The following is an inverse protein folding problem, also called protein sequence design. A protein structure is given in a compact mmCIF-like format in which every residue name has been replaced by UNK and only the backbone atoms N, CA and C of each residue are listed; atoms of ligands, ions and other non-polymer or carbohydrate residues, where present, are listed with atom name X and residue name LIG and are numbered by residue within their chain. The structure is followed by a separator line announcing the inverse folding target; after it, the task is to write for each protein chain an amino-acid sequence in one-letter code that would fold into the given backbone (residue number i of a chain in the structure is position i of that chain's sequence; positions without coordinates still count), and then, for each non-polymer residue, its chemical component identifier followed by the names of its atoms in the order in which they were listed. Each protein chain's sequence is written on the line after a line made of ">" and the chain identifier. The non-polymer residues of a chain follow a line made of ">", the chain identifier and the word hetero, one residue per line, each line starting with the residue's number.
data_IF_324141326959
#
_entry.id   IF_324141326959
#
_cell.length_a   1.000
_cell.length_b   1.000
_cell.length_c   1.000
_cell.angle_alpha   90.00
_cell.angle_beta   90.00
_cell.angle_gamma   90.00
#
_symmetry.space_group_name_H-M   'P 1'
#
loop_
_entity.id
_entity.type
_entity.pdbx_description
1 polymer ?
#
# COMPACT_ATOMS: atom_id res chain seq x y z
N UNK A 1 4.54 6.01 -3.64
CA UNK A 1 3.04 5.74 -2.73
C UNK A 1 3.38 4.55 -1.59
N UNK A 2 2.75 5.01 -0.79
CA UNK A 2 2.80 4.08 0.56
C UNK A 2 1.72 2.55 0.52
N UNK A 3 2.29 1.69 1.35
CA UNK A 3 1.76 0.34 0.80
C UNK A 3 2.19 -0.17 2.23
N UNK A 4 0.54 -0.92 2.86
CA UNK A 4 0.37 -1.60 4.15
C UNK A 4 -0.15 -2.55 4.32
N UNK A 5 -0.18 -3.47 4.62
CA UNK A 5 -1.46 -4.53 5.15
C UNK A 5 -1.56 -5.11 6.03
N UNK A 6 -3.12 -4.96 6.84
CA UNK A 6 -3.43 -5.90 8.37
C UNK A 6 -4.20 -7.50 7.77
N UNK A 7 -4.18 -8.50 8.36
CA UNK A 7 -4.97 -9.37 8.57
C UNK A 7 -6.31 -8.67 9.34
N UNK A 8 -7.49 -9.46 8.09
CA UNK A 8 -9.07 -9.60 8.95
C UNK A 8 -9.17 -10.94 8.61
N UNK A 9 -11.04 -10.94 8.30
CA UNK A 9 -11.41 -12.15 8.08
C UNK A 9 -12.39 -11.58 7.43
N UNK A 10 -13.12 -12.60 6.57
CA UNK A 10 -14.48 -12.64 5.72
C UNK A 10 -15.35 -14.07 6.53
N UNK A 11 -16.42 -13.85 7.21
CA UNK A 11 -16.76 -14.92 7.53
C UNK A 11 -15.97 -15.31 8.70
N UNK A 12 -15.86 -16.71 8.53
CA UNK A 12 -14.77 -17.32 9.76
C UNK A 12 -13.13 -17.60 8.38
N UNK A 13 -13.00 -17.22 7.36
CA UNK A 13 -12.07 -16.85 6.52
C UNK A 13 -10.97 -16.32 6.67
N UNK A 14 -9.98 -16.28 6.24
CA UNK A 14 -8.87 -15.55 6.53
C UNK A 14 -8.62 -14.76 5.44
N UNK A 15 -8.66 -13.56 5.28
CA UNK A 15 -7.94 -12.71 4.47
C UNK A 15 -7.50 -11.32 5.05
N UNK A 16 -6.71 -10.33 4.10
CA UNK A 16 -6.02 -9.24 4.40
C UNK A 16 -6.84 -8.06 3.72
N UNK A 17 -6.56 -6.87 4.64
CA UNK A 17 -7.22 -6.16 4.02
C UNK A 17 -5.57 -5.18 3.86
N UNK A 18 -5.61 -4.47 2.93
CA UNK A 18 -4.40 -3.82 2.44
C UNK A 18 -4.71 -2.00 1.86
N UNK A 19 -3.92 -1.49 2.32
CA UNK A 19 -4.03 0.16 1.83
C UNK A 19 -2.79 0.62 1.04
N UNK A 20 -3.49 1.48 -0.27
CA UNK A 20 -1.94 1.88 -0.60
C UNK A 20 -2.51 3.72 -0.69
N UNK A 21 -1.48 4.72 -0.29
CA UNK A 21 -1.64 6.16 -0.04
C UNK A 21 -0.75 6.86 -0.91
N UNK A 22 -1.75 7.49 -1.87
CA UNK A 22 -1.12 8.49 -2.99
C UNK A 22 -1.09 9.94 -2.12
N UNK A 23 -0.67 11.11 -2.55
CA UNK A 23 -0.91 12.19 -1.95
C UNK A 23 -2.22 13.01 -1.92
N UNK A 24 -3.06 12.17 -2.92
CA UNK A 24 -4.17 12.93 -3.38
C UNK A 24 -5.31 11.88 -3.06
N UNK A 25 -5.08 10.61 -2.84
CA UNK A 25 -6.34 9.33 -2.56
C UNK A 25 -5.85 8.21 -1.74
N UNK A 26 -6.40 7.42 -0.88
CA UNK A 26 -5.86 6.55 -0.22
C UNK A 26 -6.79 5.74 -0.71
N UNK A 27 -7.06 4.10 -0.75
CA UNK A 27 -7.61 3.27 -1.63
C UNK A 27 -7.39 1.75 -0.84
N UNK A 28 -8.01 0.78 -0.60
CA UNK A 28 -8.54 0.15 0.12
C UNK A 28 -9.14 -1.23 -0.40
N UNK A 29 -8.23 -2.34 -0.29
CA UNK A 29 -8.64 -3.69 -0.94
C UNK A 29 -8.92 -4.57 0.12
N UNK A 30 -10.02 -5.76 0.47
CA UNK A 30 -9.85 -6.92 1.21
C UNK A 30 -9.63 -8.16 -0.11
N UNK A 31 -9.03 -9.36 0.73
CA UNK A 31 -8.16 -10.19 -0.77
C UNK A 31 -7.95 -11.35 0.54
N UNK A 32 -8.31 -12.47 -0.23
CA UNK A 32 -8.31 -13.64 0.21
C UNK A 32 -6.67 -14.34 0.43
N UNK A 33 -6.05 -13.08 0.19
CA UNK A 33 -4.38 -13.96 0.31
C UNK A 33 -3.44 -12.65 0.92
N UNK A 34 -2.18 -12.57 0.68
CA UNK A 34 -1.21 -11.43 1.27
C UNK A 34 -0.15 -11.75 -0.04
N UNK A 35 -0.67 -12.09 -1.22
CA UNK A 35 0.44 -12.25 -2.36
C UNK A 35 0.45 -10.97 -3.50
N UNK A 36 1.81 -11.34 -4.30
CA UNK A 36 1.81 -9.83 -5.77
C UNK A 36 0.47 -9.77 -5.80
N UNK A 37 -0.15 -10.55 -6.52
CA UNK A 37 -1.44 -10.33 -7.30
C UNK A 37 -2.26 -9.43 -6.40
N UNK A 38 -2.59 -9.78 -4.90
CA UNK A 38 -3.35 -8.54 -4.43
C UNK A 38 -2.90 -7.11 -4.22
N UNK A 39 -1.56 -7.15 -4.69
CA UNK A 39 -0.84 -5.64 -4.82
C UNK A 39 -1.54 -5.18 -6.27
N UNK A 40 -1.23 -6.15 -6.69
CA UNK A 40 -1.29 -5.48 -8.65
C UNK A 40 -2.85 -5.42 -8.71
N UNK A 41 -3.36 -6.06 -8.17
CA UNK A 41 -5.21 -6.27 -7.97
C UNK A 41 -5.55 -4.64 -7.34
N UNK A 42 -4.88 -4.11 -6.59
CA UNK A 42 -5.01 -3.14 -5.90
C UNK A 42 -4.60 -1.89 -6.68
N UNK A 43 -3.68 -1.92 -6.89
CA UNK A 43 -2.68 -0.57 -7.44
C UNK A 43 -2.27 -0.39 -9.35
N UNK A 44 -2.60 -1.57 -9.87
CA UNK A 44 -2.32 -2.08 -11.07
C UNK A 44 -0.69 -1.89 -11.50
N UNK A 45 -0.14 -1.42 -12.64
CA UNK A 45 1.20 -1.37 -12.85
C UNK A 45 1.89 -0.50 -11.77
N UNK A 46 2.81 -0.74 -11.01
CA UNK A 46 3.57 0.46 -10.07
C UNK A 46 5.03 0.41 -10.75
N UNK A 47 5.03 0.11 -11.86
CA UNK A 47 6.50 0.22 -12.62
C UNK A 47 7.21 1.49 -12.39
N UNK A 48 6.24 2.30 -12.52
CA UNK A 48 7.18 3.91 -12.84
C UNK A 48 6.43 4.16 -11.07
N UNK A 49 6.34 4.05 -10.09
CA UNK A 49 6.15 4.29 -8.66
C UNK A 49 7.16 4.00 -7.79
N UNK A 50 7.84 5.18 -6.90
CA UNK A 50 8.72 4.49 -5.44
C UNK A 50 7.34 4.33 -4.88
N UNK A 51 7.54 2.55 -4.57
CA UNK A 51 6.46 1.96 -3.59
C UNK A 51 7.19 2.20 -2.15
N UNK A 52 6.85 2.58 -1.01
CA UNK A 52 7.18 2.71 0.31
C UNK A 52 6.64 1.32 1.20
N UNK A 53 7.39 0.78 1.98
CA UNK A 53 7.34 -0.54 2.82
C UNK A 53 7.75 -0.96 3.70
N UNK A 54 7.27 -1.83 4.62
CA UNK A 54 7.95 -2.76 5.37
C UNK A 54 8.57 -3.92 5.05
N UNK A 55 9.77 -3.61 3.82
CA UNK A 55 10.36 -4.92 3.15
C UNK A 55 9.64 -5.75 2.69
N UNK A 56 8.13 -6.10 2.54
CA UNK A 56 7.49 -6.87 2.63
C UNK A 56 8.02 -7.65 1.61
N UNK A 57 7.87 -9.49 0.92
CA UNK A 57 8.70 -9.91 -0.26
C UNK A 57 7.70 -9.88 -1.27
N UNK A 58 6.70 -9.40 -1.35
CA UNK A 58 5.55 -9.68 -2.65
C UNK A 58 5.98 -7.65 -3.24
N UNK A 59 6.57 -6.95 -2.83
CA UNK A 59 6.54 -5.89 -2.97
C UNK A 59 7.89 -5.76 -4.13
N UNK A 60 8.93 -6.73 -3.72
CA UNK A 60 10.61 -6.81 -4.10
C UNK A 60 11.02 -6.63 -5.62
N UNK A 61 10.10 -6.93 -6.49
CA UNK A 61 10.08 -6.76 -7.91
C UNK A 61 9.73 -5.50 -8.59
N UNK A 62 9.08 -4.18 -7.44
CA UNK A 62 9.59 -3.00 -7.73
C UNK A 62 10.53 -2.61 -8.41
N UNK A 63 10.88 -1.77 -9.30
CA UNK A 63 12.01 -1.15 -9.82
C UNK A 63 12.60 -0.17 -8.85
N UNK A 64 11.91 0.32 -7.74
CA UNK A 64 12.09 1.58 -6.97
C UNK A 64 11.19 1.42 -5.36
N UNK A 65 11.94 1.14 -4.93
CA UNK A 65 11.37 0.87 -3.00
C UNK A 65 11.95 1.77 -2.45
N UNK A 66 11.30 1.97 -1.38
CA UNK A 66 11.97 2.51 -0.62
C UNK A 66 11.62 1.44 1.02
N UNK A 67 12.33 1.61 1.49
CA UNK A 67 12.35 0.43 2.72
C UNK A 67 11.67 1.25 4.18
N UNK A 68 10.74 1.06 4.87
CA UNK A 68 10.46 1.29 6.36
C UNK A 68 11.45 1.58 6.84
N UNK A 69 12.37 3.04 7.49
CA UNK A 69 13.53 3.11 8.58
C UNK A 69 12.51 2.91 9.80
N UNK A 70 11.46 3.03 10.09
CA UNK A 70 10.22 2.45 11.17
C UNK A 70 10.68 1.00 11.53
N UNK A 71 10.50 0.52 11.33
CA UNK A 71 10.64 -1.03 10.97
C UNK A 71 12.16 -1.83 11.42
N UNK A 72 13.06 -0.97 10.45
CA UNK A 72 14.32 -1.51 10.67
C UNK A 72 15.03 -0.88 12.05
N UNK A 73 14.45 0.26 12.74
CA UNK A 73 15.02 0.48 13.63
C UNK A 73 14.01 -0.40 15.12
N UNK A 74 13.30 -0.77 14.89
CA UNK A 74 12.73 -1.96 15.83
C UNK A 74 13.36 -3.42 15.77
N UNK A 75 13.86 -3.45 14.47
CA UNK A 75 14.79 -4.91 14.61
C UNK A 75 16.45 -4.56 15.24
N UNK A 76 16.47 -3.54 14.99
CA UNK A 76 18.35 -2.73 15.32
C UNK A 76 18.03 -2.94 16.97
N UNK A 77 16.55 -2.24 17.39
CA UNK A 77 16.02 -2.52 18.95
C UNK A 77 16.67 -4.10 19.45
N UNK A 78 16.10 -5.18 18.95
CA UNK A 78 16.38 -6.87 19.02
C UNK A 78 17.74 -6.42 19.21
N UNK A 79 18.29 -5.82 18.37
CA UNK A 79 19.70 -6.20 18.75
C UNK A 79 20.40 -5.68 19.83
N UNK A 80 19.87 -4.53 20.10
CA UNK A 80 20.16 -3.54 21.38
C UNK A 80 19.87 -4.25 22.89
N UNK A 81 18.79 -5.21 22.68
CA UNK A 81 18.30 -5.98 23.59
C UNK A 81 18.69 -7.36 23.95
N UNK A 82 19.45 -7.72 23.02
CA UNK A 82 20.15 -8.86 23.21
C UNK A 82 20.94 -9.40 24.27
N UNK A 83 20.93 -10.24 25.09
CA UNK A 83 21.85 -10.77 26.17
C UNK A 83 23.53 -11.01 25.65
N UNK A 84 23.80 -11.11 24.01
CA UNK A 84 24.91 -11.79 23.51
C UNK A 84 25.42 -10.18 23.63
N UNK A 85 26.92 -9.93 23.75
CA UNK A 85 27.69 -8.56 24.13
C UNK A 85 27.75 -8.24 22.56
N UNK A 86 28.14 -9.30 22.00
CA UNK A 86 28.48 -8.61 20.41
C UNK A 86 27.71 -8.13 19.57
N UNK A 87 26.30 -8.79 19.64
CA UNK A 87 25.03 -8.79 19.40
C UNK A 87 24.75 -7.31 19.18
N UNK A 88 24.10 -7.17 21.33
CA UNK A 88 24.34 -5.60 21.76
C UNK A 88 25.38 -4.39 20.98
N UNK A 89 26.84 -4.72 20.84
CA UNK A 89 27.40 -3.79 20.71
C UNK A 89 27.06 -3.32 19.17
N UNK A 90 27.07 -4.46 18.40
CA UNK A 90 26.81 -4.02 17.22
C UNK A 90 24.92 -3.06 16.60
N UNK A 91 24.51 -3.89 17.28
CA UNK A 91 22.98 -2.66 17.48
C UNK A 91 23.11 -1.34 18.37
N UNK A 92 23.51 -0.93 19.37
CA UNK A 92 24.03 -0.02 19.54
C UNK A 92 24.66 1.04 18.54
N UNK A 93 25.64 0.61 17.22
CA UNK A 93 26.41 0.98 16.86
C UNK A 93 25.26 1.68 15.56
N UNK A 94 24.72 0.54 15.05
CA UNK A 94 23.75 0.63 14.31
C UNK A 94 22.48 1.99 14.60
N UNK A 95 22.06 1.70 15.64
CA UNK A 95 20.94 2.62 16.21
C UNK A 95 21.83 3.87 16.62
N UNK A 96 22.88 4.36 16.90
CA UNK A 96 23.33 5.55 16.40
C UNK A 96 23.68 6.36 15.39
N UNK A 97 23.90 5.39 14.15
CA UNK A 97 23.25 5.59 13.15
C UNK A 97 21.96 6.27 12.34
N UNK A 98 21.01 5.58 12.57
CA UNK A 98 19.50 5.37 12.85
C UNK A 98 19.19 6.97 13.42
N UNK A 99 19.58 7.12 14.91
CA UNK A 99 19.31 8.65 15.38
C UNK A 99 19.75 9.48 14.70
N UNK A 100 20.90 9.60 14.45
CA UNK A 100 22.10 10.77 13.79
C UNK A 100 20.80 11.66 12.20
N UNK A 101 20.75 10.36 11.85
CA UNK A 101 19.86 10.32 10.35
C UNK A 101 18.77 11.30 10.21
N UNK A 102 17.86 10.32 11.78
CA UNK A 102 16.23 11.03 12.03
C UNK A 102 16.41 12.26 12.45
N UNK A 103 18.15 12.78 13.03
CA UNK A 103 17.66 14.50 13.69
C UNK A 103 18.04 15.23 12.54
N UNK A 104 18.79 14.47 11.48
CA UNK A 104 19.14 15.42 10.31
C UNK A 104 17.57 15.88 9.28
N UNK A 105 17.02 14.48 9.67
CA UNK A 105 15.82 14.48 8.78
C UNK A 105 14.82 15.35 9.42
N UNK A 106 14.53 15.13 10.95
CA UNK A 106 13.71 16.38 11.28
C UNK A 106 13.96 17.93 10.92
N UNK A 107 15.24 18.27 10.91
CA UNK A 107 16.33 19.29 10.66
C UNK A 107 15.49 20.06 9.35
N UNK A 108 15.56 18.99 8.44
CA UNK A 108 15.51 19.10 6.95
C UNK A 108 13.74 19.54 7.59
N UNK A 109 12.87 18.62 7.45
CA UNK A 109 11.49 18.64 7.55
C UNK A 109 10.85 20.04 8.58
N UNK A 110 11.45 20.53 9.26
CA UNK A 110 11.53 21.81 10.14
C UNK A 110 12.18 22.83 8.98
N UNK A 111 12.63 23.00 8.04
CA UNK A 111 13.09 23.76 6.94
C UNK A 111 14.63 24.45 7.73
N UNK A 112 15.15 23.78 8.87
CA UNK A 112 16.74 24.42 9.15
C UNK A 112 17.76 23.89 8.75
N UNK A 113 17.51 23.24 7.50
CA UNK A 113 18.43 22.54 6.60
C UNK A 113 17.88 22.64 5.26
N UNK A 114 18.55 22.76 4.04
CA UNK A 114 18.28 22.08 2.98
C UNK A 114 18.43 20.93 2.36
N UNK A 115 17.65 20.46 1.63
CA UNK A 115 17.09 19.21 1.10
C UNK A 115 18.78 18.62 0.84
N UNK A 116 19.69 19.68 -0.19
CA UNK A 116 21.27 19.22 -0.48
C UNK A 116 22.02 19.07 1.01
N UNK A 117 21.42 20.17 1.83
CA UNK A 117 22.54 20.04 3.48
C UNK A 117 21.98 18.72 3.67
N UNK A 118 20.75 18.14 3.39
CA UNK A 118 20.32 16.42 4.40
C UNK A 118 21.32 15.63 3.65
N UNK A 119 21.09 15.79 2.21
CA UNK A 119 21.93 14.79 1.45
C UNK A 119 23.14 14.70 1.51
N UNK A 120 24.06 15.67 2.10
CA UNK A 120 25.30 15.61 2.42
C UNK A 120 25.88 15.52 3.74
N UNK A 121 24.93 15.32 4.40
CA UNK A 121 25.06 15.10 5.95
C UNK A 121 24.13 13.19 6.12
N UNK A 122 23.74 13.10 5.30
CA UNK A 122 23.01 11.71 5.20
C UNK A 122 24.28 10.52 4.53
N UNK A 123 25.14 10.83 3.70
CA UNK A 123 25.92 10.14 2.82
C UNK A 123 27.01 9.86 3.48
N UNK A 124 27.81 10.46 4.43
CA UNK A 124 28.72 9.85 5.62
C UNK A 124 27.94 8.46 6.01
N UNK A 125 26.24 8.85 6.74
CA UNK A 125 25.84 7.96 7.84
C UNK A 125 25.42 6.87 6.94
N UNK A 126 25.01 6.96 5.52
CA UNK A 126 24.97 5.81 4.79
C UNK A 126 26.36 4.82 4.39
N UNK A 127 27.34 5.61 4.66
CA UNK A 127 28.68 4.51 4.37
C UNK A 127 29.10 4.07 5.80
N UNK A 128 28.87 4.38 6.91
CA UNK A 128 28.57 3.61 8.22
C UNK A 128 27.89 2.47 8.67
N UNK A 129 26.50 3.05 8.19
CA UNK A 129 25.93 1.87 8.65
C UNK A 129 26.03 0.78 7.21
N UNK A 130 26.82 1.04 6.26
CA UNK A 130 26.51 -0.02 5.35
C UNK A 130 27.83 -0.71 5.73
N UNK A 131 28.76 0.00 6.14
CA UNK A 131 30.28 -1.08 7.23
C UNK A 131 29.84 -1.81 7.81
N UNK A 132 28.54 -1.12 8.75
CA UNK A 132 28.54 -1.76 10.18
C UNK A 132 27.66 -3.08 9.40
N UNK A 133 26.21 -3.47 8.77
CA UNK A 133 26.00 -4.48 7.49
C UNK A 133 27.32 -5.18 7.56
N UNK A 134 28.35 -5.06 6.96
CA UNK A 134 29.50 -5.38 6.49
C UNK A 134 30.26 -6.26 7.50
N UNK A 135 30.87 -5.41 8.62
CA UNK A 135 30.99 -6.21 9.91
C UNK A 135 29.59 -7.24 10.53
N UNK A 136 28.27 -6.98 10.27
CA UNK A 136 27.83 -8.49 10.87
C UNK A 136 27.92 -9.52 10.79
N UNK A 137 27.70 -9.17 9.02
CA UNK A 137 27.75 -10.74 8.11
C UNK A 137 28.75 -11.39 8.59
N UNK A 138 29.94 -10.90 8.62
CA UNK A 138 31.69 -11.43 8.83
C UNK A 138 31.85 -11.25 9.96
N UNK A 139 30.89 -11.67 11.16
CA UNK A 139 31.32 -11.07 12.64
C UNK A 139 31.28 -12.66 13.20
N UNK A 140 30.86 -13.97 12.20
CA UNK A 140 30.82 -15.10 12.96
C UNK A 140 29.83 -15.94 13.50
N UNK A 141 29.07 -14.55 13.95
CA UNK A 141 27.71 -15.11 14.98
C UNK A 141 26.26 -15.05 13.83
N UNK A 142 25.92 -16.06 13.88
CA UNK A 142 24.83 -16.12 13.37
C UNK A 142 23.61 -15.42 13.25
N UNK A 143 22.87 -15.07 14.62
CA UNK A 143 21.96 -13.90 14.49
C UNK A 143 22.68 -12.73 14.31
N UNK A 144 23.61 -12.28 13.90
CA UNK A 144 24.54 -11.04 13.29
C UNK A 144 24.43 -10.85 11.72
N UNK A 145 24.92 -12.55 11.42
CA UNK A 145 24.83 -12.62 10.17
C UNK A 145 23.68 -13.12 8.93
N UNK A 146 22.70 -13.25 9.73
CA UNK A 146 21.59 -13.37 9.54
C UNK A 146 20.41 -11.93 9.46
N UNK A 147 20.63 -11.12 10.28
CA UNK A 147 20.34 -9.52 10.14
C UNK A 147 20.41 -9.23 9.07
N UNK A 148 22.46 -9.09 8.51
CA UNK A 148 22.87 -8.55 7.80
C UNK A 148 22.94 -9.10 6.66
N UNK A 149 22.36 -9.83 6.37
CA UNK A 149 22.75 -10.58 5.00
C UNK A 149 21.37 -10.69 4.50
N UNK A 150 20.18 -10.40 5.11
CA UNK A 150 18.55 -9.88 4.95
C UNK A 150 18.87 -8.77 3.88
N UNK A 151 19.48 -7.84 4.43
CA UNK A 151 19.68 -6.17 4.30
C UNK A 151 20.68 -5.85 3.35
N UNK A 152 22.07 -6.84 3.23
CA UNK A 152 22.72 -6.13 2.51
C UNK A 152 22.36 -6.02 1.18
N UNK A 153 22.01 -7.48 0.49
CA UNK A 153 22.00 -7.58 -0.90
C UNK A 153 20.90 -6.36 -1.34
N UNK A 154 19.86 -5.56 -0.72
CA UNK A 154 19.10 -4.83 -1.26
C UNK A 154 18.83 -3.20 -0.26
N UNK A 155 19.98 -2.83 0.44
CA UNK A 155 20.65 -2.29 1.34
C UNK A 155 20.44 -0.59 0.25
N UNK A 156 19.79 -0.87 -0.41
CA UNK A 156 19.74 0.55 -1.41
C UNK A 156 18.49 1.13 -1.14
N UNK A 157 17.27 -0.09 -1.04
CA UNK A 157 16.33 0.56 -0.79
C UNK A 157 16.10 1.10 0.53
N UNK A 158 16.65 1.07 1.57
CA UNK A 158 17.04 2.25 2.39
C UNK A 158 17.24 3.56 2.47
N UNK A 159 17.86 3.42 1.35
CA UNK A 159 18.44 5.64 0.70
C UNK A 159 17.49 5.38 -0.57
N UNK A 160 16.45 5.38 -0.69
CA UNK A 160 16.18 5.51 -1.84
C UNK A 160 15.52 6.86 -1.99
N UNK A 161 14.61 7.47 -0.57
CA UNK A 161 13.99 8.64 0.20
C UNK A 161 15.45 9.52 -0.40
N UNK A 162 16.74 9.71 -0.04
CA UNK A 162 17.79 10.58 -0.57
C UNK A 162 17.94 10.93 -2.05
N UNK A 163 17.56 9.94 -3.38
CA UNK A 163 17.16 10.26 -4.51
C UNK A 163 15.94 11.42 -4.95
N UNK A 164 15.06 11.75 -4.60
CA UNK A 164 13.94 12.30 -4.75
C UNK A 164 13.65 12.93 -3.68
N UNK A 165 13.40 13.95 -3.60
CA UNK A 165 12.80 15.63 -2.71
C UNK A 165 11.42 15.22 -2.25
N UNK A 166 10.67 14.81 -0.90
CA UNK A 166 9.29 14.65 -0.39
C UNK A 166 9.32 13.15 -0.41
N UNK A 167 10.02 11.70 -0.80
CA UNK A 167 9.99 10.95 -0.80
C UNK A 167 9.86 10.67 1.02
N UNK A 168 9.42 10.00 1.60
CA UNK A 168 10.01 9.89 3.15
C UNK A 168 10.24 8.98 3.73
N UNK A 169 11.26 8.38 4.88
CA UNK A 169 12.04 7.05 4.63
C UNK A 169 11.53 5.91 5.43
N UNK A 170 9.90 6.57 6.00
CA UNK A 170 9.26 5.95 6.62
C UNK A 170 8.01 5.65 6.03
N UNK A 171 6.67 4.44 6.52
CA UNK A 171 5.75 3.80 5.84
C UNK A 171 4.89 4.72 7.18
N UNK A 172 5.13 5.31 7.97
CA UNK A 172 4.00 6.05 8.62
C UNK A 172 2.74 6.36 7.92
N UNK A 173 2.77 6.76 6.96
CA UNK A 173 1.64 7.11 6.25
C UNK A 173 0.42 5.85 6.07
N UNK A 174 0.92 4.91 5.21
CA UNK A 174 -0.22 3.47 5.40
C UNK A 174 -0.60 3.23 6.64
N UNK A 175 0.55 3.05 7.55
CA UNK A 175 0.15 2.35 8.81
C UNK A 175 -1.08 3.42 9.67
N UNK A 176 -0.25 4.53 9.31
CA UNK A 176 -1.59 5.52 10.06
C UNK A 176 -2.88 5.39 9.56
N UNK A 177 -2.96 5.48 7.90
CA UNK A 177 -4.53 5.18 7.38
C UNK A 177 -5.02 4.18 7.58
N UNK A 178 -4.39 2.71 7.58
CA UNK A 178 -5.07 1.52 8.18
C UNK A 178 -5.64 1.56 9.52
N UNK A 179 -5.57 3.06 10.69
CA UNK A 179 -5.93 2.48 11.66
C UNK A 179 -7.47 2.63 11.68
N UNK A 180 -7.90 3.09 10.91
CA UNK A 180 -9.95 3.11 11.36
C UNK A 180 -10.28 2.17 10.74
N UNK A 181 -9.62 1.32 9.93
CA UNK A 181 -9.84 0.15 9.49
C UNK A 181 -9.54 -1.17 10.92
N UNK A 182 -8.27 -0.53 11.87
CA UNK A 182 -8.09 -1.74 12.46
C UNK A 182 -8.85 -1.50 13.64
N UNK A 183 -9.06 -0.34 13.91
CA UNK A 183 -10.60 -0.24 14.81
C UNK A 183 -11.74 -0.31 14.77
N UNK A 184 -12.40 -0.09 13.39
CA UNK A 184 -13.60 -0.56 13.28
C UNK A 184 -13.64 -2.28 13.59
N UNK A 185 -12.92 -2.98 13.01
CA UNK A 185 -12.62 -5.00 13.24
C UNK A 185 -12.39 -5.48 14.57
N UNK A 186 -11.97 -4.04 15.47
CA UNK A 186 -12.47 -4.54 16.58
C UNK A 186 -13.70 -4.35 17.62
N UNK A 187 -14.29 -3.20 17.19
CA UNK A 187 -15.65 -2.77 17.52
C UNK A 187 -16.89 -3.41 16.67
N UNK A 188 -16.90 -4.20 15.42
CA UNK A 188 -17.47 -4.99 14.68
C UNK A 188 -17.87 -6.26 13.83
N UNK A 189 -16.77 -6.40 14.41
CA UNK A 189 -16.51 -8.90 14.54
C UNK A 189 -16.05 -8.74 13.20
N UNK A 190 -15.40 -8.30 12.22
CA UNK A 190 -14.82 -8.30 10.88
C UNK A 190 -15.87 -8.29 10.04
N UNK A 191 -15.99 -8.87 9.03
CA UNK A 191 -17.03 -8.72 7.56
C UNK A 191 -17.56 -10.15 7.45
N UNK A 192 -19.25 -10.28 7.76
CA UNK A 192 -19.61 -11.92 7.45
C UNK A 192 -19.99 -11.71 6.28
N UNK A 193 -19.60 -11.37 4.71
CA UNK A 193 -20.23 -11.26 3.32
C UNK A 193 -19.11 -10.75 2.71
N UNK A 194 -18.55 -11.16 1.65
CA UNK A 194 -18.12 -10.52 0.03
C UNK A 194 -18.76 -8.79 0.23
N UNK A 195 -19.58 -8.83 0.01
CA UNK A 195 -20.57 -8.07 -0.04
C UNK A 195 -20.06 -7.02 1.60
N UNK A 196 -20.28 -7.25 2.65
CA UNK A 196 -19.67 -6.63 3.40
C UNK A 196 -18.08 -5.95 3.58
N UNK A 197 -17.29 -6.94 2.56
CA UNK A 197 -15.88 -6.57 2.21
C UNK A 197 -16.10 -5.60 1.62
N UNK A 198 -16.20 -5.47 0.59
CA UNK A 198 -16.50 -4.33 -0.70
C UNK A 198 -17.47 -3.25 0.24
N UNK A 199 -18.04 -3.07 0.84
CA UNK A 199 -18.17 -1.91 1.60
C UNK A 199 -17.35 -1.51 2.51
N UNK A 200 -16.91 -2.38 3.10
CA UNK A 200 -15.60 -1.42 3.63
C UNK A 200 -14.52 -1.16 3.35
N UNK A 201 -14.19 -1.19 2.05
CA UNK A 201 -13.13 -1.09 1.57
C UNK A 201 -13.57 -0.09 0.73
N UNK A 202 -14.98 0.20 0.03
CA UNK A 202 -15.53 0.99 -0.67
C UNK A 202 -15.48 2.90 0.88
N UNK A 203 -16.21 2.30 1.85
CA UNK A 203 -16.30 3.61 3.13
C UNK A 203 -14.82 4.13 3.91
N UNK A 204 -13.65 3.14 3.69
CA UNK A 204 -12.66 3.87 3.76
C UNK A 204 -11.53 4.11 2.86
N UNK A 205 -11.95 3.85 1.68
CA UNK A 205 -11.48 4.57 0.83
C UNK A 205 -11.94 6.05 0.50
N UNK A 206 -13.56 6.41 0.38
CA UNK A 206 -14.04 7.34 0.45
C UNK A 206 -13.28 8.24 1.40
N UNK A 207 -13.63 7.88 2.64
CA UNK A 207 -13.44 8.43 4.23
C UNK A 207 -11.96 9.40 4.11
N UNK A 208 -11.00 8.36 3.87
CA UNK A 208 -9.30 8.70 3.61
C UNK A 208 -8.88 9.22 2.31
N UNK A 209 -10.01 9.56 1.09
CA UNK A 209 -9.65 10.04 0.19
C UNK A 209 -10.13 11.75 0.17
N UNK A 210 -10.98 11.47 0.74
CA UNK A 210 -12.04 13.11 1.24
C UNK A 210 -10.83 13.51 2.21
N UNK A 211 -10.94 12.88 3.16
CA UNK A 211 -9.73 13.15 4.34
C UNK A 211 -8.51 13.86 3.66
N UNK A 212 -7.86 13.21 2.72
CA UNK A 212 -6.52 13.91 1.91
C UNK A 212 -6.71 14.82 1.19
N UNK A 213 -8.01 14.95 0.72
CA UNK A 213 -8.17 15.92 0.00
C UNK A 213 -9.10 17.33 1.09
N UNK A 214 -9.34 17.27 1.90
CA UNK A 214 -9.79 18.07 3.29
C UNK A 214 -11.47 18.49 2.32
N UNK A 215 -12.04 17.53 2.09
CA UNK A 215 -13.41 17.03 1.44
C UNK A 215 -13.97 16.52 2.79
N UNK A 216 -15.68 17.37 2.96
CA UNK A 216 -16.66 16.30 3.68
C UNK A 216 -16.57 15.22 3.05
N UNK A 217 -16.46 13.87 3.42
CA UNK A 217 -16.64 12.74 3.37
C UNK A 217 -18.42 12.52 3.10
N UNK A 218 -19.36 12.98 3.72
CA UNK A 218 -20.33 13.08 3.38
C UNK A 218 -21.41 13.84 2.58
N UNK A 219 -20.48 15.05 2.69
CA UNK A 219 -21.46 15.64 1.28
C UNK A 219 -20.90 15.06 0.00
N UNK A 220 -19.56 13.85 -0.04
CA UNK A 220 -18.84 13.86 -1.19
C UNK A 220 -19.94 12.06 -1.50
N UNK A 221 -20.67 11.39 -0.57
CA UNK A 221 -21.15 10.15 -0.55
C UNK A 221 -22.91 11.11 -1.19
N UNK A 222 -23.18 12.12 -0.88
CA UNK A 222 -24.61 12.81 -1.71
C UNK A 222 -24.59 13.34 -2.75
N UNK A 223 -23.40 13.91 -3.36
CA UNK A 223 -22.92 14.01 -4.76
C UNK A 223 -22.96 12.82 -4.99
N UNK A 224 -22.37 11.88 -4.85
CA UNK A 224 -21.97 10.70 -5.68
C UNK A 224 -23.79 9.57 -6.00
N UNK A 225 -24.35 9.86 -5.08
CA UNK A 225 -25.71 9.09 -4.89
C UNK A 225 -26.52 10.11 -6.18
N UNK A 226 -26.58 11.71 -5.71
CA UNK A 226 -26.86 12.08 -6.57
C UNK A 226 -26.90 12.20 -8.17
N UNK A 227 -25.08 11.93 -8.46
CA UNK A 227 -24.94 11.91 -9.65
C UNK A 227 -25.35 10.69 -10.25
N UNK A 228 -25.98 9.49 -9.33
CA UNK A 228 -26.29 7.76 -9.23
C UNK A 228 -27.50 8.28 -9.96
N UNK A 229 -28.12 8.72 -9.43
CA UNK A 229 -29.85 9.01 -9.17
C UNK A 229 -29.82 10.11 -11.08
N UNK A 230 -29.48 10.85 -11.32
CA UNK A 230 -29.27 11.74 -12.14
C UNK A 230 -29.03 11.19 -13.68
N UNK A 231 -28.21 9.68 -13.78
CA UNK A 231 -27.52 8.98 -14.21
C UNK A 231 -26.55 9.37 -14.94
N UNK A 232 -26.27 10.50 -14.23
CA UNK A 232 -24.71 10.98 -14.84
C UNK A 232 -23.67 10.11 -14.64
N UNK A 233 -23.10 10.17 -16.02
CA UNK A 233 -21.74 9.44 -16.68
C UNK A 233 -21.00 9.82 -16.05
N UNK A 234 -20.50 10.00 -14.93
CA UNK A 234 -19.06 10.91 -14.34
C UNK A 234 -17.91 9.63 -14.10
N UNK A 235 -17.33 9.49 -15.85
CA UNK A 235 -15.74 8.39 -15.79
C UNK A 235 -14.97 8.89 -14.61
N UNK A 236 -15.17 8.36 -13.72
CA UNK A 236 -13.76 7.94 -12.79
C UNK A 236 -13.57 6.52 -12.62
N UNK A 237 -12.49 6.60 -12.23
CA UNK A 237 -12.12 4.49 -11.70
C UNK A 237 -12.76 3.52 -12.49
N UNK A 238 -11.38 2.87 -12.67
CA UNK A 238 -10.88 1.85 -12.85
C UNK A 238 -9.56 1.20 -12.45
N UNK A 239 -9.38 1.47 -11.04
CA UNK A 239 -8.61 0.28 -10.16
C UNK A 239 -9.08 0.94 -8.97
N UNK A 240 -9.85 0.23 -8.06
CA UNK A 240 -9.90 0.53 -6.39
C UNK A 240 -10.70 2.09 -6.32
N UNK A 241 -11.19 2.96 -6.82
CA UNK A 241 -11.37 3.86 -5.77
C UNK A 241 -13.23 3.94 -6.56
N UNK A 242 -14.19 3.34 -5.63
CA UNK A 242 -15.87 3.23 -6.29
C UNK A 242 -16.47 2.98 -7.43
N UNK A 243 -16.94 1.60 -7.69
CA UNK A 243 -17.99 1.35 -8.68
C UNK A 243 -18.91 0.66 -8.33
N UNK A 244 -19.96 1.76 -8.28
CA UNK A 244 -21.52 1.79 -8.35
C UNK A 244 -21.74 1.46 -9.88
N UNK A 245 -22.41 0.63 -10.78
CA UNK A 245 -22.03 0.58 -11.65
C UNK A 245 -22.88 1.71 -12.69
N UNK A 246 -22.26 2.59 -13.88
CA UNK A 246 -22.53 2.99 -14.85
C UNK A 246 -21.83 2.81 -16.29
N UNK A 247 -22.15 2.90 -17.17
CA UNK A 247 -21.87 2.35 -18.26
C UNK A 247 -21.08 3.94 -18.99
N UNK A 248 -20.00 3.50 -19.54
CA UNK A 248 -18.55 3.81 -20.18
C UNK A 248 -17.56 4.73 -19.38
N UNK A 249 -16.28 3.65 -19.09
CA UNK A 249 -15.12 4.17 -19.08
C UNK A 249 -14.23 5.44 -19.00
N UNK A 250 -13.53 5.88 -17.52
CA UNK A 250 -12.47 6.20 -17.97
C UNK A 250 -10.90 5.54 -17.59
N UNK A 251 -10.05 5.60 -18.01
CA UNK A 251 -9.08 5.17 -16.76
C UNK A 251 -8.06 6.51 -16.50
N UNK A 252 -7.88 6.06 -15.28
CA UNK A 252 -6.68 6.89 -14.33
C UNK A 252 -5.43 6.92 -15.49
N UNK A 253 -5.12 7.39 -16.18
CA UNK A 253 -3.30 7.13 -16.25
C UNK A 253 -2.69 7.82 -15.69
N UNK A 254 -1.30 7.21 -14.79
CA UNK A 254 -0.09 8.17 -14.31
C UNK A 254 0.03 8.53 -15.44
N UNK A 255 0.13 10.00 -15.68
CA UNK A 255 1.41 10.77 -16.02
C UNK A 255 2.61 10.76 -15.38
N UNK A 256 3.97 10.35 -15.38
CA UNK A 256 5.30 10.21 -14.16
C UNK A 256 5.96 11.61 -14.97
N UNK A 257 5.95 12.38 -15.85
CA UNK A 257 6.64 13.18 -16.39
C UNK A 257 5.60 14.63 -16.58
N UNK A 258 6.61 15.79 -16.60
CA UNK A 258 6.16 17.26 -16.61
C UNK A 258 6.05 17.90 -14.94
N UNK A 259 5.55 18.88 -15.23
CA UNK A 259 4.77 20.19 -14.00
C UNK A 259 3.40 19.77 -13.79
N UNK A 260 2.61 18.91 -14.64
CA UNK A 260 1.53 18.53 -14.24
C UNK A 260 1.29 16.75 -13.20
N UNK A 261 2.48 16.36 -13.67
CA UNK A 261 2.48 14.87 -13.11
C UNK A 261 1.54 14.54 -11.80
N UNK A 262 0.29 13.82 -11.64
CA UNK A 262 -0.33 13.93 -10.62
C UNK A 262 -1.76 14.54 -10.57
N UNK A 263 -2.19 15.29 -11.40
CA UNK A 263 -3.17 16.11 -11.66
C UNK A 263 -4.05 15.77 -12.61
N UNK A 264 -5.77 15.31 -11.83
CA UNK A 264 -6.24 14.58 -13.18
C UNK A 264 -6.69 15.79 -14.19
N UNK A 265 -6.40 15.31 -14.95
CA UNK A 265 -7.35 16.37 -16.18
C UNK A 265 -7.77 15.42 -17.06
N UNK A 266 -8.80 15.87 -18.10
CA UNK A 266 -9.44 15.61 -19.64
C UNK A 266 -8.59 15.38 -20.28
N UNK A 267 -8.77 13.98 -21.32
CA UNK A 267 -7.89 13.10 -22.18
C UNK A 267 -8.54 13.82 -23.36
N UNK A 268 -8.45 14.06 -24.95
CA UNK A 268 -9.30 13.75 -25.92
C UNK A 268 -9.27 12.27 -26.55
N UNK A 269 -10.35 11.80 -26.72
CA UNK A 269 -10.26 10.64 -27.08
C UNK A 269 -9.35 9.60 -28.52
N UNK A 270 -9.03 10.94 -29.25
CA UNK A 270 -7.91 11.47 -30.53
C UNK A 270 -6.47 11.05 -29.94
N UNK A 271 -5.98 11.13 -28.80
CA UNK A 271 -4.66 10.98 -28.29
C UNK A 271 -4.77 10.15 -27.03
N UNK A 272 -5.96 9.21 -26.95
CA UNK A 272 -5.45 7.69 -26.66
C UNK A 272 -4.57 6.85 -27.48
N UNK A 273 -3.95 5.93 -26.44
CA UNK A 273 -2.65 5.54 -27.18
C UNK A 273 -3.43 4.13 -27.25
N UNK A 274 -4.56 3.52 -27.20
CA UNK A 274 -5.48 2.20 -27.61
C UNK A 274 -6.37 2.93 -28.77
N UNK A 275 -6.27 1.70 -29.31
CA UNK A 275 -7.23 1.91 -30.58
C UNK A 275 -8.34 1.18 -30.33
N UNK A 276 -9.39 1.81 -30.30
CA UNK A 276 -11.49 1.56 -29.52
C UNK A 276 -12.27 1.48 -30.70
N UNK A 277 -11.48 1.45 -32.46
CA UNK A 277 -12.53 1.42 -33.73
C UNK A 277 -13.31 0.07 -32.90
N UNK A 278 -12.11 -1.53 -32.16
CA UNK A 278 -12.93 -2.68 -32.73
C UNK A 278 -13.60 -2.93 -31.60
N UNK A 279 -14.31 -1.85 -30.36
CA UNK A 279 -14.52 -1.82 -29.17
C UNK A 279 -16.40 -1.62 -29.49
N UNK A 280 -16.64 -1.30 -30.79
CA UNK A 280 -17.93 -0.58 -30.93
C UNK A 280 -18.82 -1.49 -31.31
N UNK A 281 -18.31 -2.70 -32.32
CA UNK A 281 -18.96 -4.14 -32.83
C UNK A 281 -19.20 -4.68 -31.96
N UNK A 282 -18.37 -5.18 -30.66
CA UNK A 282 -19.07 -6.26 -29.98
C UNK A 282 -20.62 -5.39 -28.75
N UNK A 283 -20.27 -4.29 -28.44
CA UNK A 283 -21.61 -3.88 -28.21
C UNK A 283 -22.97 -3.82 -28.60
N UNK A 284 -22.88 -3.55 -29.75
CA UNK A 284 -24.21 -4.11 -30.65
C UNK A 284 -24.78 -5.35 -30.62
N UNK A 285 -23.92 -6.52 -30.58
CA UNK A 285 -23.91 -7.95 -30.85
C UNK A 285 -24.73 -8.41 -29.31
N UNK A 286 -24.05 -7.56 -27.80
CA UNK A 286 -24.95 -7.81 -26.67
C UNK A 286 -25.90 -7.81 -26.48
N UNK A 287 -27.00 -6.41 -27.04
CA UNK A 287 -28.54 -5.99 -27.31
C UNK A 287 -29.24 -6.95 -28.00
N UNK A 288 -28.72 -7.71 -28.83
CA UNK A 288 -29.45 -8.70 -29.54
C UNK A 288 -29.76 -10.03 -28.57
N UNK A 289 -29.13 -10.24 -27.70
CA UNK A 289 -29.39 -12.01 -26.67
C UNK A 289 -30.31 -11.65 -25.54
N UNK A 290 -30.43 -10.28 -25.12
CA UNK A 290 -30.94 -9.92 -24.05
C UNK A 290 -32.59 -10.32 -23.97
N UNK A 291 -33.01 -10.43 -24.79
CA UNK A 291 -34.93 -11.22 -24.99
C UNK A 291 -35.11 -12.04 -24.26
N UNK A 292 -34.65 -13.07 -24.15
CA UNK A 292 -35.12 -14.30 -24.02
C UNK A 292 -34.63 -15.23 -22.72
N UNK A 293 -35.21 -15.32 -21.93
CA UNK A 293 -35.20 -17.05 -21.07
C UNK A 293 -36.17 -16.89 -19.92
N UNK A 294 -37.06 -18.03 -20.01
CA UNK A 294 -37.35 -18.11 -18.34
C UNK A 294 -36.86 -18.89 -17.30
N UNK A 295 -37.38 -18.77 -15.85
CA UNK A 295 -36.73 -19.55 -14.94
C UNK A 295 -36.46 -21.18 -14.67
N UNK A 296 -35.44 -21.54 -14.41
CA UNK A 296 -35.27 -23.10 -13.59
C UNK A 296 -34.84 -22.88 -12.22
N UNK A 297 -35.24 -23.87 -11.70
CA UNK A 297 -34.75 -24.11 -9.93
C UNK A 297 -33.69 -24.72 -9.94
N UNK A 298 -32.42 -24.66 -8.46
CA UNK A 298 -31.56 -25.34 -8.52
C UNK A 298 -31.50 -26.29 -7.21
N UNK A 299 -30.59 -26.69 -6.59
CA UNK A 299 -30.44 -27.79 -6.13
C UNK A 299 -29.05 -27.29 -4.50
N UNK A 300 -29.71 -28.40 -3.68
CA UNK A 300 -28.57 -27.99 -2.25
C UNK A 300 -26.62 -28.68 -2.03
N UNK A 301 -26.93 -28.06 -1.51
CA UNK A 301 -25.04 -28.59 -1.29
C UNK A 301 -24.64 -29.72 0.26
N UNK A 302 -24.17 -30.30 -0.33
CA UNK A 302 -23.33 -31.41 0.97
C UNK A 302 -21.45 -30.30 1.48
N UNK A 303 -22.03 -31.33 3.01
CA UNK A 303 -20.75 -30.54 3.88
C UNK A 303 -19.78 -31.47 4.00
N UNK A 304 -18.46 -30.90 4.19
CA UNK A 304 -17.72 -31.69 5.06
C UNK A 304 -16.45 -31.17 5.07
N UNK A 305 -15.66 -30.34 6.74
CA UNK A 305 -14.37 -30.46 6.91
C UNK A 305 -14.19 -30.16 8.26
N UNK A 306 -13.17 -30.37 8.90
CA UNK A 306 -12.78 -30.40 10.26
C UNK A 306 -11.87 -29.17 10.51
N UNK A 307 -11.69 -28.50 11.56
CA UNK A 307 -10.89 -27.39 11.83
C UNK A 307 -9.45 -27.73 12.02
N UNK A 308 -8.66 -27.27 11.28
CA UNK A 308 -6.90 -27.33 11.56
C UNK A 308 -6.96 -25.87 12.60
N UNK A 309 -6.14 -26.47 13.74
CA UNK A 309 -5.53 -24.83 14.53
C UNK A 309 -4.19 -24.53 14.53
N UNK A 310 -3.74 -23.56 13.44
CA UNK A 310 -2.64 -22.39 13.29
C UNK A 310 -2.50 -21.30 14.58
N UNK A 311 -1.34 -21.21 14.86
CA UNK A 311 -0.71 -20.39 15.68
C UNK A 311 -1.86 -18.45 15.64
N UNK A 312 -2.01 -18.11 16.80
CA UNK A 312 -2.34 -16.42 16.69
C UNK A 312 -1.47 -15.66 16.38
N UNK A 313 -2.01 -14.34 15.25
CA UNK A 313 -1.21 -13.52 15.18
C UNK A 313 -1.02 -12.48 15.90
N UNK A 314 0.12 -11.36 15.71
CA UNK A 314 0.64 -10.15 16.50
C UNK A 314 -0.46 -9.57 16.56
N UNK A 315 -1.72 -9.13 16.56
CA UNK A 315 -2.54 -8.42 16.46
C UNK A 315 -3.42 -8.87 18.28
N UNK A 316 -3.19 -9.61 18.47
CA UNK A 316 -3.50 -10.12 19.97
C UNK A 316 -2.27 -9.51 20.80
N UNK A 317 -1.87 -8.71 20.62
CA UNK A 317 -1.09 -8.18 21.84
C UNK A 317 -1.37 -6.49 21.82
N UNK A 318 -2.41 -5.80 21.42
CA UNK A 318 -3.03 -4.22 21.62
C UNK A 318 -4.47 -4.25 21.40
#
# INVERSE_FOLDING_TARGET
>A
MFVDESPTKEKKAKAWLWVAVAPLFAVFGIFGNRSRESLISLIGDYSGIILNCDRAKMCLDSKRLQWCWAHLKRDIQKLVDSSDGQVRRLGHDLMRQERLLFEHWRRYKAGAITWRGFQCLAGPIRRQFNSLLLRGSWSGNKKLTGFCDELLPRKEHLWTFLEGEGIEPTNNTAERTLRPAVIYRKLSFWTQSAKGSRYVERILTVSETCRLQNRDAYQYLIEAMKAKFANHKGWAVNQNTLTLETYRVFRTGLFYTGKAAGVIREVPIEHSPFNYAAMKDAVQTERERGSSSTPIAGPEPTSDERPDTGPASQLELF
#
